data_IF_613310166239
#
_entry.id   IF_613310166239
#
_cell.length_a   1.000
_cell.length_b   1.000
_cell.length_c   1.000
_cell.angle_alpha   90.00
_cell.angle_beta   90.00
_cell.angle_gamma   90.00
#
_symmetry.space_group_name_H-M   'P 1'
#
loop_
_entity.id
_entity.type
_entity.pdbx_description
1 polymer ?
2 non-polymer ?
#
# COMPACT_ATOMS: atom_id res chain seq x y z
N UNK A 10 -13.29 5.94 -22.97
CA UNK A 10 -13.92 6.70 -21.88
C UNK A 10 -12.99 6.79 -20.67
N UNK A 11 -12.03 5.87 -20.59
CA UNK A 11 -11.08 5.87 -19.48
C UNK A 11 -10.20 7.12 -19.60
N UNK A 12 -10.04 7.89 -18.52
CA UNK A 12 -9.29 9.16 -18.64
C UNK A 12 -7.87 8.96 -19.13
N UNK A 13 -7.38 9.93 -19.92
CA UNK A 13 -6.08 9.82 -20.56
C UNK A 13 -4.96 9.67 -19.54
N UNK A 14 -5.03 10.42 -18.43
CA UNK A 14 -3.99 10.36 -17.40
C UNK A 14 -4.08 9.11 -16.54
N UNK A 15 -5.10 8.28 -16.75
CA UNK A 15 -5.35 7.11 -15.94
C UNK A 15 -5.34 5.84 -16.79
N UNK A 16 -5.08 4.73 -16.12
CA UNK A 16 -5.30 3.39 -16.65
C UNK A 16 -6.40 2.72 -15.85
N UNK A 17 -7.33 2.09 -16.54
CA UNK A 17 -8.51 1.49 -15.91
C UNK A 17 -8.37 -0.02 -15.99
N UNK A 18 -8.56 -0.69 -14.86
CA UNK A 18 -8.78 -2.13 -14.77
C UNK A 18 -10.26 -2.51 -14.83
N UNK A 19 -10.57 -3.69 -14.27
CA UNK A 19 -11.90 -4.28 -14.38
C UNK A 19 -12.97 -3.35 -13.84
N UNK A 20 -12.89 -3.01 -12.55
CA UNK A 20 -13.80 -2.07 -11.92
C UNK A 20 -13.08 -0.88 -11.31
N UNK A 21 -11.78 -0.74 -11.58
CA UNK A 21 -10.97 0.26 -10.91
C UNK A 21 -10.17 1.07 -11.92
N UNK A 22 -9.78 2.27 -11.49
CA UNK A 22 -8.93 3.16 -12.26
C UNK A 22 -7.81 3.71 -11.38
N UNK A 23 -6.62 3.78 -11.95
CA UNK A 23 -5.42 4.29 -11.28
C UNK A 23 -4.84 5.42 -12.13
N UNK A 24 -4.56 6.56 -11.51
CA UNK A 24 -4.04 7.72 -12.22
C UNK A 24 -2.67 8.10 -11.67
N UNK A 25 -1.68 8.14 -12.56
CA UNK A 25 -0.32 8.52 -12.22
C UNK A 25 0.01 9.83 -12.92
N UNK A 26 0.63 10.77 -12.18
CA UNK A 26 1.08 12.04 -12.71
C UNK A 26 -0.07 12.83 -13.34
N UNK A 27 -1.26 12.70 -12.77
CA UNK A 27 -2.41 13.44 -13.27
C UNK A 27 -2.30 14.91 -12.90
N UNK A 28 -2.42 15.79 -13.90
CA UNK A 28 -2.34 17.22 -13.67
C UNK A 28 -3.61 17.80 -13.07
N UNK A 29 -4.72 17.07 -13.13
CA UNK A 29 -5.97 17.54 -12.52
C UNK A 29 -6.83 16.33 -12.20
N UNK A 30 -7.74 16.52 -11.25
CA UNK A 30 -8.66 15.44 -10.87
C UNK A 30 -9.67 15.28 -11.98
N UNK A 31 -9.71 14.13 -12.65
CA UNK A 31 -10.66 13.96 -13.77
C UNK A 31 -12.10 13.87 -13.27
N UNK A 32 -12.99 14.58 -13.96
CA UNK A 32 -14.41 14.57 -13.66
C UNK A 32 -15.18 13.60 -14.54
N UNK A 33 -14.51 12.95 -15.49
CA UNK A 33 -15.14 12.11 -16.49
C UNK A 33 -14.93 10.63 -16.22
N UNK A 34 -14.64 10.27 -14.97
CA UNK A 34 -14.37 8.88 -14.61
C UNK A 34 -15.58 8.03 -14.94
N UNK A 35 -15.41 6.83 -15.50
CA UNK A 35 -16.59 6.03 -15.84
C UNK A 35 -17.40 5.69 -14.60
N UNK A 36 -18.71 5.50 -14.75
CA UNK A 36 -19.55 5.28 -13.56
C UNK A 36 -19.33 3.91 -12.93
N UNK A 37 -18.88 2.94 -13.73
CA UNK A 37 -18.64 1.56 -13.28
C UNK A 37 -17.41 1.44 -12.40
N UNK A 38 -16.62 2.48 -12.27
CA UNK A 38 -15.42 2.47 -11.43
C UNK A 38 -15.83 2.89 -10.03
N UNK A 39 -15.58 2.01 -9.05
CA UNK A 39 -16.00 2.24 -7.67
C UNK A 39 -14.86 2.63 -6.73
N UNK A 40 -13.62 2.55 -7.19
CA UNK A 40 -12.49 2.98 -6.36
C UNK A 40 -11.46 3.67 -7.24
N UNK A 41 -10.79 4.67 -6.67
CA UNK A 41 -9.88 5.49 -7.44
C UNK A 41 -8.60 5.69 -6.67
N UNK A 42 -7.50 5.78 -7.41
CA UNK A 42 -6.18 5.91 -6.81
C UNK A 42 -5.38 6.96 -7.56
N UNK A 43 -4.73 7.87 -6.82
CA UNK A 43 -3.89 8.92 -7.38
C UNK A 43 -2.48 8.77 -6.85
N UNK A 44 -1.52 8.55 -7.73
CA UNK A 44 -0.13 8.31 -7.38
C UNK A 44 0.75 9.34 -8.08
N UNK A 45 1.59 10.03 -7.31
CA UNK A 45 2.54 11.01 -7.83
C UNK A 45 1.85 12.03 -8.74
N UNK A 46 0.67 12.47 -8.31
CA UNK A 46 -0.15 13.35 -9.14
C UNK A 46 0.50 14.72 -9.27
N UNK A 47 0.16 15.41 -10.36
CA UNK A 47 0.69 16.72 -10.63
C UNK A 47 0.07 17.82 -9.79
N UNK A 48 -1.24 17.73 -9.56
CA UNK A 48 -1.94 18.79 -8.84
C UNK A 48 -1.47 18.87 -7.39
N UNK A 49 -1.38 20.09 -6.88
CA UNK A 49 -0.83 20.35 -5.55
C UNK A 49 -1.90 20.58 -4.50
N UNK A 50 -3.18 20.57 -4.87
CA UNK A 50 -4.25 20.86 -3.92
C UNK A 50 -5.51 20.11 -4.32
N UNK A 51 -6.35 19.84 -3.32
CA UNK A 51 -7.67 19.25 -3.54
C UNK A 51 -8.69 20.29 -3.12
N UNK A 52 -9.27 20.98 -4.09
CA UNK A 52 -10.27 22.00 -3.81
C UNK A 52 -11.63 21.37 -3.55
N UNK A 53 -12.54 22.15 -2.98
CA UNK A 53 -13.87 21.64 -2.66
C UNK A 53 -14.61 21.24 -3.93
N UNK A 54 -15.45 20.22 -3.80
CA UNK A 54 -16.29 19.76 -4.90
C UNK A 54 -15.55 19.07 -6.01
N UNK A 55 -14.33 18.58 -5.77
CA UNK A 55 -13.55 17.99 -6.84
C UNK A 55 -14.13 16.65 -7.29
N UNK A 56 -14.74 15.89 -6.38
CA UNK A 56 -15.26 14.56 -6.66
C UNK A 56 -16.78 14.54 -6.85
N UNK A 57 -17.39 15.71 -7.09
CA UNK A 57 -18.84 15.78 -7.24
C UNK A 57 -19.36 14.90 -8.37
N UNK A 58 -18.58 14.77 -9.45
CA UNK A 58 -19.03 14.05 -10.64
C UNK A 58 -18.60 12.60 -10.66
N UNK A 59 -18.07 12.09 -9.56
CA UNK A 59 -17.75 10.66 -9.42
C UNK A 59 -18.41 10.14 -8.14
N UNK A 60 -19.75 10.12 -8.11
CA UNK A 60 -20.45 9.73 -6.88
C UNK A 60 -20.41 8.24 -6.61
N UNK A 61 -19.99 7.43 -7.58
CA UNK A 61 -20.00 5.99 -7.47
C UNK A 61 -18.82 5.46 -6.67
N UNK A 62 -17.93 6.33 -6.19
CA UNK A 62 -16.72 5.86 -5.52
C UNK A 62 -17.02 5.32 -4.13
N UNK A 63 -16.58 4.09 -3.89
CA UNK A 63 -16.60 3.48 -2.57
C UNK A 63 -15.25 3.52 -1.87
N UNK A 64 -14.16 3.71 -2.61
CA UNK A 64 -12.82 3.71 -2.06
C UNK A 64 -11.98 4.75 -2.80
N UNK A 65 -11.09 5.40 -2.07
CA UNK A 65 -10.28 6.47 -2.65
C UNK A 65 -8.89 6.41 -2.05
N UNK A 66 -7.88 6.56 -2.89
CA UNK A 66 -6.49 6.40 -2.47
C UNK A 66 -5.64 7.55 -3.00
N UNK A 67 -4.86 8.16 -2.10
CA UNK A 67 -3.86 9.16 -2.45
C UNK A 67 -2.54 8.75 -1.83
N UNK A 68 -1.54 8.50 -2.67
CA UNK A 68 -0.22 8.10 -2.18
C UNK A 68 0.86 8.77 -3.03
N UNK A 69 1.98 9.09 -2.36
CA UNK A 69 3.16 9.65 -3.01
C UNK A 69 2.84 10.98 -3.69
N UNK A 70 2.05 11.82 -3.04
CA UNK A 70 1.70 13.13 -3.56
C UNK A 70 2.21 14.21 -2.62
N UNK A 71 2.39 15.41 -3.16
CA UNK A 71 2.77 16.59 -2.39
C UNK A 71 1.62 17.57 -2.45
N UNK A 72 0.96 17.79 -1.32
CA UNK A 72 -0.24 18.61 -1.25
C UNK A 72 0.02 19.82 -0.36
N UNK A 73 -0.28 21.02 -0.89
CA UNK A 73 -0.22 22.22 -0.07
C UNK A 73 -1.35 22.23 0.95
N UNK A 74 -2.59 22.14 0.47
CA UNK A 74 -3.77 22.15 1.33
C UNK A 74 -4.76 21.13 0.80
N UNK A 75 -5.42 20.41 1.71
CA UNK A 75 -6.62 19.65 1.42
C UNK A 75 -7.76 20.39 2.10
N UNK A 76 -8.52 21.15 1.31
CA UNK A 76 -9.43 22.15 1.86
C UNK A 76 -10.75 21.52 2.31
N UNK A 77 -11.59 22.36 2.91
CA UNK A 77 -12.91 21.93 3.38
C UNK A 77 -13.76 21.44 2.21
N UNK A 78 -14.62 20.45 2.50
CA UNK A 78 -15.61 19.95 1.55
C UNK A 78 -14.97 19.42 0.28
N UNK A 79 -13.71 18.98 0.37
CA UNK A 79 -13.04 18.44 -0.80
C UNK A 79 -13.71 17.15 -1.28
N UNK A 80 -14.20 16.34 -0.34
CA UNK A 80 -14.83 15.07 -0.64
C UNK A 80 -16.35 15.14 -0.63
N UNK A 81 -16.91 16.36 -0.70
CA UNK A 81 -18.36 16.50 -0.78
C UNK A 81 -18.85 15.85 -2.06
N UNK A 82 -20.03 15.24 -1.99
CA UNK A 82 -20.56 14.51 -3.12
C UNK A 82 -20.03 13.10 -3.26
N UNK A 83 -19.60 12.49 -2.16
CA UNK A 83 -19.17 11.09 -2.13
C UNK A 83 -19.99 10.35 -1.08
N UNK A 84 -21.26 10.06 -1.39
CA UNK A 84 -22.12 9.43 -0.38
C UNK A 84 -21.79 7.96 -0.15
N UNK A 85 -21.22 7.28 -1.14
CA UNK A 85 -20.98 5.85 -1.07
C UNK A 85 -19.54 5.52 -0.68
N UNK A 86 -18.74 6.53 -0.31
CA UNK A 86 -17.34 6.32 -0.01
C UNK A 86 -17.21 5.67 1.37
N UNK A 87 -16.79 4.40 1.39
CA UNK A 87 -16.56 3.69 2.64
C UNK A 87 -15.09 3.64 3.04
N UNK A 88 -14.18 3.88 2.09
CA UNK A 88 -12.75 3.72 2.33
C UNK A 88 -12.01 4.90 1.74
N UNK A 89 -11.26 5.61 2.58
CA UNK A 89 -10.44 6.74 2.17
C UNK A 89 -9.04 6.56 2.73
N UNK A 90 -8.06 6.35 1.86
CA UNK A 90 -6.67 6.12 2.24
C UNK A 90 -5.82 7.26 1.72
N UNK A 91 -5.29 8.08 2.62
CA UNK A 91 -4.33 9.13 2.28
C UNK A 91 -3.05 8.78 3.04
N UNK A 92 -2.07 8.24 2.32
CA UNK A 92 -0.84 7.74 2.95
C UNK A 92 0.37 8.11 2.12
N UNK A 93 1.52 8.21 2.79
CA UNK A 93 2.80 8.47 2.13
C UNK A 93 2.78 9.75 1.30
N UNK A 94 2.19 10.80 1.86
CA UNK A 94 2.07 12.07 1.17
C UNK A 94 2.72 13.18 1.98
N UNK A 95 3.04 14.28 1.31
CA UNK A 95 3.48 15.51 1.94
C UNK A 95 2.29 16.47 1.96
N UNK A 96 1.70 16.65 3.12
CA UNK A 96 0.51 17.48 3.29
C UNK A 96 0.86 18.60 4.25
N UNK A 97 0.84 19.83 3.75
CA UNK A 97 1.18 20.97 4.60
C UNK A 97 0.01 21.39 5.48
N UNK A 98 -1.21 21.34 4.94
CA UNK A 98 -2.38 21.80 5.66
C UNK A 98 -3.56 20.89 5.40
N UNK A 99 -4.24 20.48 6.48
CA UNK A 99 -5.51 19.79 6.42
C UNK A 99 -6.53 20.66 7.15
N UNK A 100 -7.74 20.75 6.60
CA UNK A 100 -8.73 21.68 7.09
C UNK A 100 -9.78 20.95 7.93
N UNK A 101 -10.45 21.73 8.78
CA UNK A 101 -11.37 21.17 9.76
C UNK A 101 -12.49 20.37 9.10
N UNK A 102 -13.11 20.93 8.06
CA UNK A 102 -14.24 20.31 7.38
C UNK A 102 -13.82 19.54 6.14
N UNK A 103 -12.55 19.13 6.07
CA UNK A 103 -12.05 18.37 4.92
C UNK A 103 -12.91 17.15 4.64
N UNK A 104 -13.17 16.36 5.69
CA UNK A 104 -13.89 15.10 5.56
C UNK A 104 -15.40 15.26 5.75
N UNK A 105 -15.89 16.50 5.83
CA UNK A 105 -17.33 16.72 5.99
C UNK A 105 -18.09 16.17 4.79
N UNK A 106 -19.18 15.46 5.06
CA UNK A 106 -20.04 14.92 4.02
C UNK A 106 -19.86 13.44 3.75
N UNK A 107 -18.97 12.77 4.46
CA UNK A 107 -18.76 11.33 4.32
C UNK A 107 -19.33 10.63 5.55
N UNK A 108 -20.60 10.26 5.48
CA UNK A 108 -21.25 9.55 6.57
C UNK A 108 -21.22 8.04 6.39
N UNK A 109 -20.85 7.55 5.21
CA UNK A 109 -20.67 6.12 4.96
C UNK A 109 -19.21 5.69 5.10
N UNK A 110 -18.32 6.60 5.48
CA UNK A 110 -16.90 6.29 5.56
C UNK A 110 -16.64 5.31 6.70
N UNK A 111 -16.10 4.15 6.37
CA UNK A 111 -15.84 3.11 7.37
C UNK A 111 -14.39 3.17 7.83
N UNK A 112 -13.47 3.03 6.90
CA UNK A 112 -12.04 3.00 7.19
C UNK A 112 -11.39 4.26 6.63
N UNK A 113 -10.72 5.02 7.50
CA UNK A 113 -9.99 6.21 7.11
C UNK A 113 -8.56 6.10 7.59
N UNK A 114 -7.60 6.32 6.69
CA UNK A 114 -6.19 6.20 7.01
C UNK A 114 -5.47 7.46 6.58
N UNK A 115 -4.93 8.19 7.55
CA UNK A 115 -4.04 9.32 7.29
C UNK A 115 -2.59 8.97 7.63
N UNK A 116 -2.28 7.68 7.72
CA UNK A 116 -0.99 7.23 8.21
C UNK A 116 0.15 7.64 7.29
N UNK A 117 1.31 7.90 7.88
CA UNK A 117 2.57 8.08 7.17
C UNK A 117 2.58 9.33 6.30
N UNK A 118 1.87 10.37 6.71
CA UNK A 118 1.92 11.64 6.01
C UNK A 118 2.84 12.66 6.69
N UNK A 119 3.45 12.28 7.81
CA UNK A 119 4.34 13.17 8.56
C UNK A 119 3.64 14.48 8.90
N UNK A 120 2.40 14.37 9.36
CA UNK A 120 1.61 15.52 9.75
C UNK A 120 1.97 15.94 11.17
N UNK A 121 2.07 17.26 11.39
CA UNK A 121 2.42 17.79 12.69
C UNK A 121 1.20 18.19 13.52
N UNK A 122 0.00 18.18 12.95
CA UNK A 122 -1.20 18.51 13.71
C UNK A 122 -2.43 18.04 12.94
N UNK A 123 -3.58 18.11 13.63
CA UNK A 123 -4.90 17.86 13.05
C UNK A 123 -5.87 18.86 13.65
N UNK A 124 -6.75 19.45 12.84
CA UNK A 124 -7.68 20.45 13.35
C UNK A 124 -8.81 19.82 14.16
N UNK A 125 -9.34 20.61 15.09
CA UNK A 125 -10.40 20.13 15.97
C UNK A 125 -11.63 19.75 15.17
N UNK A 126 -12.29 18.66 15.59
CA UNK A 126 -13.52 18.18 14.96
C UNK A 126 -13.30 17.80 13.50
N UNK A 127 -12.11 17.31 13.17
CA UNK A 127 -11.84 16.87 11.81
C UNK A 127 -12.58 15.56 11.53
N UNK A 128 -12.83 14.77 12.57
CA UNK A 128 -13.55 13.51 12.46
C UNK A 128 -15.02 13.63 12.86
N UNK A 129 -15.48 14.83 13.19
CA UNK A 129 -16.89 15.05 13.49
C UNK A 129 -17.76 14.76 12.27
N UNK A 130 -18.87 14.06 12.49
CA UNK A 130 -19.79 13.75 11.43
C UNK A 130 -19.51 12.45 10.70
N UNK A 131 -18.46 11.72 11.06
CA UNK A 131 -18.14 10.43 10.44
C UNK A 131 -18.72 9.35 11.34
N UNK A 132 -19.95 8.94 11.03
CA UNK A 132 -20.70 8.04 11.89
C UNK A 132 -20.43 6.56 11.61
N UNK A 133 -20.18 6.20 10.36
CA UNK A 133 -19.88 4.82 10.00
C UNK A 133 -18.42 4.46 10.25
N UNK A 134 -17.67 5.32 10.92
CA UNK A 134 -16.22 5.19 11.05
C UNK A 134 -15.91 4.11 12.08
N UNK A 135 -15.31 3.01 11.62
CA UNK A 135 -14.90 1.94 12.51
C UNK A 135 -13.39 1.86 12.74
N UNK A 136 -12.59 2.52 11.91
CA UNK A 136 -11.15 2.44 12.04
C UNK A 136 -10.50 3.71 11.52
N UNK A 137 -9.49 4.19 12.25
CA UNK A 137 -8.71 5.36 11.86
C UNK A 137 -7.25 5.03 12.10
N UNK A 138 -6.41 5.26 11.08
CA UNK A 138 -4.99 4.98 11.15
C UNK A 138 -4.26 6.32 11.13
N UNK A 139 -3.77 6.75 12.30
CA UNK A 139 -3.02 7.99 12.44
C UNK A 139 -1.53 7.75 12.65
N UNK A 140 -1.08 6.51 12.55
CA UNK A 140 0.31 6.18 12.84
C UNK A 140 1.25 6.80 11.81
N UNK A 141 2.53 6.88 12.19
CA UNK A 141 3.56 7.32 11.27
C UNK A 141 3.61 8.80 10.97
N UNK A 142 3.14 9.64 11.88
CA UNK A 142 3.09 11.09 11.68
C UNK A 142 4.04 11.79 12.66
N UNK A 143 4.21 13.08 12.46
CA UNK A 143 5.14 13.89 13.23
C UNK A 143 4.45 14.71 14.32
N UNK A 144 3.35 14.21 14.88
CA UNK A 144 2.53 14.95 15.83
C UNK A 144 3.34 15.47 17.02
N UNK A 145 3.12 16.75 17.34
CA UNK A 145 3.72 17.45 18.47
C UNK A 145 2.66 17.73 19.53
N UNK A 146 2.92 17.27 20.75
CA UNK A 146 1.99 17.46 21.89
C UNK A 146 1.78 18.96 22.16
N UNK A 147 0.56 19.44 22.04
CA UNK A 147 0.24 20.85 22.27
C UNK A 147 -1.16 20.93 22.87
N UNK A 148 -1.63 22.15 23.12
CA UNK A 148 -2.99 22.37 23.58
C UNK A 148 -4.02 22.26 22.45
N UNK A 149 -3.66 22.70 21.24
CA UNK A 149 -4.56 22.64 20.10
C UNK A 149 -4.91 21.21 19.66
N UNK A 150 -4.02 20.25 19.86
CA UNK A 150 -4.32 18.85 19.65
C UNK A 150 -4.99 18.22 20.85
N UNK A 151 -5.14 19.00 21.93
CA UNK A 151 -5.83 18.57 23.14
C UNK A 151 -7.09 17.77 22.83
N UNK A 152 -7.97 18.35 22.02
CA UNK A 152 -9.23 17.70 21.66
C UNK A 152 -9.02 16.24 21.27
N UNK A 153 -7.93 15.96 20.56
CA UNK A 153 -7.67 14.61 20.06
C UNK A 153 -7.75 13.57 21.17
N UNK A 154 -7.13 13.84 22.31
CA UNK A 154 -7.13 12.85 23.38
C UNK A 154 -8.57 12.59 23.83
N UNK A 155 -9.37 13.64 23.96
CA UNK A 155 -10.78 13.47 24.27
C UNK A 155 -11.45 12.64 23.19
N UNK A 156 -11.18 12.97 21.92
CA UNK A 156 -11.76 12.19 20.84
C UNK A 156 -11.28 10.75 20.88
N UNK A 157 -10.06 10.51 21.39
CA UNK A 157 -9.58 9.14 21.49
C UNK A 157 -10.22 8.39 22.66
N UNK A 158 -10.82 9.10 23.60
CA UNK A 158 -11.46 8.46 24.74
C UNK A 158 -12.88 8.04 24.42
N UNK A 159 -13.61 8.90 23.72
CA UNK A 159 -15.02 8.70 23.44
C UNK A 159 -15.30 8.15 22.05
N UNK A 160 -14.27 7.73 21.31
CA UNK A 160 -14.47 7.26 19.95
C UNK A 160 -14.89 5.80 19.93
N UNK A 161 -15.83 5.47 19.06
CA UNK A 161 -16.04 4.07 18.73
C UNK A 161 -14.79 3.47 18.12
N UNK A 162 -14.34 4.07 17.02
CA UNK A 162 -13.45 3.46 16.05
C UNK A 162 -12.20 2.90 16.71
N UNK A 163 -11.61 1.91 16.05
CA UNK A 163 -10.34 1.32 16.48
C UNK A 163 -9.19 2.19 15.98
N UNK A 164 -8.43 2.77 16.91
CA UNK A 164 -7.30 3.64 16.59
C UNK A 164 -6.07 3.07 17.27
N UNK A 165 -5.09 2.66 16.48
CA UNK A 165 -3.87 2.10 17.03
C UNK A 165 -3.04 3.18 17.71
N UNK A 166 -2.12 2.75 18.57
CA UNK A 166 -1.36 3.68 19.39
C UNK A 166 -0.49 4.61 18.54
N UNK A 167 -0.57 5.90 18.84
CA UNK A 167 0.25 6.92 18.22
C UNK A 167 0.95 7.72 19.31
N UNK A 168 2.06 8.37 18.94
CA UNK A 168 2.88 9.08 19.91
C UNK A 168 3.27 10.44 19.34
N UNK A 169 3.48 11.41 20.24
CA UNK A 169 3.97 12.74 19.86
C UNK A 169 5.49 12.71 19.91
N UNK A 170 6.12 13.15 18.80
CA UNK A 170 7.57 13.33 18.77
C UNK A 170 8.05 14.46 19.67
N UNK A 171 7.37 15.61 19.69
CA UNK A 171 7.81 16.61 20.63
C UNK A 171 6.76 17.04 21.64
N UNK A 172 7.17 17.78 22.69
CA UNK A 172 8.52 18.30 22.93
C UNK A 172 9.56 17.21 23.21
N UNK A 173 10.84 17.57 23.12
CA UNK A 173 11.89 16.55 23.29
C UNK A 173 11.84 15.84 24.64
N UNK A 174 11.43 16.53 25.69
CA UNK A 174 11.29 15.89 27.00
C UNK A 174 10.20 14.83 26.99
N UNK A 175 9.09 15.11 26.30
CA UNK A 175 7.95 14.21 26.23
C UNK A 175 7.92 13.44 24.91
N UNK A 176 9.07 13.27 24.28
CA UNK A 176 9.15 12.55 23.01
C UNK A 176 8.71 11.11 23.19
N UNK A 177 7.98 10.59 22.20
CA UNK A 177 7.54 9.19 22.18
C UNK A 177 6.63 8.86 23.36
N UNK A 178 5.68 9.75 23.66
CA UNK A 178 4.69 9.51 24.71
C UNK A 178 3.38 9.08 24.07
N UNK A 179 2.75 8.07 24.67
CA UNK A 179 1.54 7.48 24.13
C UNK A 179 0.39 8.48 24.08
N UNK A 180 -0.04 8.85 22.87
CA UNK A 180 -1.16 9.78 22.73
C UNK A 180 -2.43 9.15 23.29
N UNK A 181 -2.58 7.83 23.16
CA UNK A 181 -3.76 7.15 23.68
C UNK A 181 -3.77 7.13 25.20
N UNK A 182 -2.60 6.94 25.82
CA UNK A 182 -2.54 6.97 27.28
C UNK A 182 -2.73 8.37 27.84
N UNK A 183 -2.53 9.40 27.01
CA UNK A 183 -2.58 10.76 27.52
C UNK A 183 -4.02 11.11 27.93
N UNK A 184 -4.13 11.93 28.96
CA UNK A 184 -5.39 12.26 29.61
C UNK A 184 -5.51 13.77 29.73
N UNK A 185 -6.74 14.30 29.89
CA UNK A 185 -6.87 15.75 30.06
C UNK A 185 -6.13 16.29 31.27
N UNK A 186 -5.97 15.50 32.32
CA UNK A 186 -5.29 15.94 33.53
C UNK A 186 -3.80 16.12 33.35
N UNK A 187 -3.25 15.72 32.20
CA UNK A 187 -1.80 15.81 32.02
C UNK A 187 -1.35 17.15 31.47
N UNK A 188 -2.04 17.74 30.50
CA UNK A 188 -1.60 18.99 29.89
C UNK A 188 -2.28 20.18 30.54
N UNK A 189 -1.49 21.18 30.91
CA UNK A 189 -2.01 22.45 31.41
C UNK A 189 -2.09 23.45 30.26
N UNK A 190 -3.24 24.08 30.12
CA UNK A 190 -3.44 25.02 29.02
C UNK A 190 -4.16 26.29 29.45
N UNK B 10 -19.08 -14.29 6.14
CA UNK B 10 -18.24 -13.25 5.58
C UNK B 10 -17.07 -13.86 4.82
N UNK B 11 -16.75 -15.10 5.15
CA UNK B 11 -15.63 -15.78 4.52
C UNK B 11 -15.98 -16.10 3.06
N UNK B 12 -15.10 -15.78 2.11
CA UNK B 12 -15.42 -16.03 0.69
C UNK B 12 -15.64 -17.52 0.42
N UNK B 13 -16.56 -17.80 -0.51
CA UNK B 13 -16.95 -19.17 -0.80
C UNK B 13 -15.76 -20.01 -1.29
N UNK B 14 -14.87 -19.40 -2.08
CA UNK B 14 -13.74 -20.11 -2.67
C UNK B 14 -12.65 -20.37 -1.62
N UNK B 15 -12.84 -19.85 -0.41
CA UNK B 15 -11.84 -19.95 0.65
C UNK B 15 -12.42 -20.64 1.88
N UNK B 16 -11.53 -21.20 2.69
CA UNK B 16 -11.85 -21.64 4.04
C UNK B 16 -11.08 -20.76 5.02
N UNK B 17 -11.79 -20.23 6.01
CA UNK B 17 -11.24 -19.23 6.91
C UNK B 17 -11.15 -19.78 8.33
N UNK B 18 -9.98 -19.61 8.95
CA UNK B 18 -9.84 -19.75 10.39
C UNK B 18 -10.07 -18.38 11.04
N UNK B 19 -9.52 -18.16 12.25
CA UNK B 19 -9.73 -16.88 12.92
C UNK B 19 -8.87 -15.78 12.31
N UNK B 20 -7.56 -15.99 12.23
CA UNK B 20 -6.65 -15.00 11.67
C UNK B 20 -6.07 -15.42 10.33
N UNK B 21 -6.55 -16.52 9.75
CA UNK B 21 -6.01 -17.05 8.51
C UNK B 21 -7.13 -17.38 7.54
N UNK B 22 -6.82 -17.26 6.25
CA UNK B 22 -7.72 -17.66 5.18
C UNK B 22 -6.89 -18.36 4.10
N UNK B 23 -7.43 -19.46 3.58
CA UNK B 23 -6.78 -20.21 2.52
C UNK B 23 -7.75 -20.37 1.36
N UNK B 24 -7.32 -20.02 0.15
CA UNK B 24 -8.15 -20.10 -1.04
C UNK B 24 -7.47 -21.04 -2.03
N UNK B 25 -8.18 -22.08 -2.43
CA UNK B 25 -7.69 -23.05 -3.41
C UNK B 25 -8.54 -22.97 -4.68
N UNK B 26 -7.87 -22.95 -5.83
CA UNK B 26 -8.55 -22.94 -7.12
C UNK B 26 -9.50 -21.76 -7.27
N UNK B 27 -9.14 -20.62 -6.68
CA UNK B 27 -9.97 -19.43 -6.78
C UNK B 27 -9.86 -18.83 -8.17
N UNK B 28 -11.01 -18.61 -8.81
CA UNK B 28 -11.02 -18.03 -10.15
C UNK B 28 -10.79 -16.51 -10.13
N UNK B 29 -10.91 -15.87 -8.98
CA UNK B 29 -10.65 -14.44 -8.87
C UNK B 29 -10.26 -14.12 -7.43
N UNK B 30 -9.57 -13.01 -7.26
CA UNK B 30 -9.12 -12.54 -5.95
C UNK B 30 -10.31 -11.99 -5.17
N UNK B 31 -10.68 -12.60 -4.04
CA UNK B 31 -11.84 -12.12 -3.29
C UNK B 31 -11.57 -10.78 -2.63
N UNK B 32 -12.53 -9.86 -2.74
CA UNK B 32 -12.43 -8.53 -2.17
C UNK B 32 -13.18 -8.39 -0.84
N UNK B 33 -13.89 -9.43 -0.41
CA UNK B 33 -14.77 -9.38 0.76
C UNK B 33 -14.21 -10.14 1.95
N UNK B 34 -12.89 -10.31 2.03
CA UNK B 34 -12.27 -11.11 3.08
C UNK B 34 -12.60 -10.56 4.45
N UNK B 35 -12.90 -11.39 5.46
CA UNK B 35 -13.25 -10.86 6.77
C UNK B 35 -12.09 -10.07 7.37
N UNK B 36 -12.38 -9.09 8.23
CA UNK B 36 -11.31 -8.21 8.72
C UNK B 36 -10.38 -8.86 9.73
N UNK B 37 -10.85 -9.82 10.51
CA UNK B 37 -9.99 -10.43 11.50
C UNK B 37 -8.89 -11.30 10.90
N UNK B 38 -8.96 -11.58 9.59
CA UNK B 38 -7.96 -12.39 8.91
C UNK B 38 -6.85 -11.48 8.40
N UNK B 39 -5.61 -11.72 8.86
CA UNK B 39 -4.47 -10.89 8.50
C UNK B 39 -3.51 -11.57 7.52
N UNK B 40 -3.73 -12.83 7.18
CA UNK B 40 -2.87 -13.49 6.21
C UNK B 40 -3.74 -14.26 5.23
N UNK B 41 -3.31 -14.27 3.98
CA UNK B 41 -4.09 -14.87 2.91
C UNK B 41 -3.17 -15.63 1.98
N UNK B 42 -3.60 -16.83 1.58
CA UNK B 42 -2.79 -17.72 0.75
C UNK B 42 -3.60 -18.19 -0.45
N UNK B 43 -2.99 -18.15 -1.63
CA UNK B 43 -3.62 -18.60 -2.86
C UNK B 43 -2.84 -19.78 -3.42
N UNK B 44 -3.50 -20.93 -3.53
CA UNK B 44 -2.87 -22.17 -3.95
C UNK B 44 -3.63 -22.70 -5.16
N UNK B 45 -2.89 -23.00 -6.23
CA UNK B 45 -3.46 -23.58 -7.44
C UNK B 45 -4.65 -22.77 -7.95
N UNK B 46 -4.51 -21.45 -7.90
CA UNK B 46 -5.61 -20.56 -8.22
C UNK B 46 -5.96 -20.62 -9.70
N UNK B 47 -7.21 -20.27 -10.01
CA UNK B 47 -7.68 -20.28 -11.38
C UNK B 47 -7.21 -19.09 -12.18
N UNK B 48 -7.14 -17.93 -11.55
CA UNK B 48 -6.79 -16.71 -12.26
C UNK B 48 -5.34 -16.75 -12.72
N UNK B 49 -5.09 -16.21 -13.91
CA UNK B 49 -3.78 -16.27 -14.54
C UNK B 49 -3.00 -14.97 -14.42
N UNK B 50 -3.58 -13.95 -13.80
CA UNK B 50 -2.91 -12.65 -13.71
C UNK B 50 -3.32 -11.95 -12.42
N UNK B 51 -2.44 -11.11 -11.92
CA UNK B 51 -2.72 -10.25 -10.76
C UNK B 51 -2.69 -8.82 -11.27
N UNK B 52 -3.88 -8.23 -11.46
CA UNK B 52 -3.98 -6.88 -11.96
C UNK B 52 -3.76 -5.87 -10.84
N UNK B 53 -3.50 -4.63 -11.24
CA UNK B 53 -3.25 -3.58 -10.26
C UNK B 53 -4.49 -3.34 -9.39
N UNK B 54 -4.24 -2.98 -8.14
CA UNK B 54 -5.31 -2.65 -7.22
C UNK B 54 -6.20 -3.81 -6.82
N UNK B 55 -5.73 -5.05 -6.99
CA UNK B 55 -6.58 -6.20 -6.69
C UNK B 55 -6.83 -6.35 -5.20
N UNK B 56 -5.87 -5.94 -4.36
CA UNK B 56 -5.96 -6.10 -2.92
C UNK B 56 -6.38 -4.81 -2.22
N UNK B 57 -6.93 -3.84 -2.95
CA UNK B 57 -7.33 -2.57 -2.36
C UNK B 57 -8.36 -2.76 -1.25
N UNK B 58 -9.21 -3.78 -1.35
CA UNK B 58 -10.29 -3.98 -0.41
C UNK B 58 -9.90 -4.89 0.76
N UNK B 59 -8.63 -5.26 0.87
CA UNK B 59 -8.12 -6.05 1.99
C UNK B 59 -6.88 -5.37 2.58
N UNK B 60 -7.04 -4.19 3.18
CA UNK B 60 -5.87 -3.47 3.68
C UNK B 60 -5.27 -4.05 4.95
N UNK B 61 -5.96 -4.99 5.60
CA UNK B 61 -5.55 -5.51 6.90
C UNK B 61 -4.50 -6.62 6.80
N UNK B 62 -4.11 -7.00 5.59
CA UNK B 62 -3.22 -8.15 5.41
C UNK B 62 -1.79 -7.81 5.83
N UNK B 63 -1.23 -8.66 6.69
CA UNK B 63 0.19 -8.61 7.01
C UNK B 63 1.00 -9.67 6.30
N UNK B 64 0.35 -10.72 5.77
CA UNK B 64 1.07 -11.82 5.12
C UNK B 64 0.29 -12.27 3.90
N UNK B 65 1.01 -12.61 2.84
CA UNK B 65 0.37 -12.98 1.58
C UNK B 65 1.19 -14.05 0.88
N UNK B 66 0.52 -15.10 0.43
CA UNK B 66 1.18 -16.27 -0.14
C UNK B 66 0.58 -16.64 -1.48
N UNK B 67 1.44 -16.86 -2.47
CA UNK B 67 1.05 -17.42 -3.76
C UNK B 67 1.94 -18.62 -4.04
N UNK B 68 1.34 -19.80 -4.14
CA UNK B 68 2.09 -21.02 -4.41
C UNK B 68 1.32 -21.91 -5.36
N UNK B 69 2.06 -22.63 -6.20
CA UNK B 69 1.49 -23.60 -7.14
C UNK B 69 0.52 -22.93 -8.12
N UNK B 70 0.86 -21.74 -8.59
CA UNK B 70 0.05 -21.01 -9.55
C UNK B 70 0.81 -20.82 -10.85
N UNK B 71 0.04 -20.61 -11.93
CA UNK B 71 0.59 -20.29 -13.24
C UNK B 71 0.14 -18.87 -13.58
N UNK B 72 1.10 -17.95 -13.60
CA UNK B 72 0.83 -16.53 -13.81
C UNK B 72 1.47 -16.05 -15.10
N UNK B 73 0.68 -15.42 -15.96
CA UNK B 73 1.23 -14.79 -17.15
C UNK B 73 2.03 -13.54 -16.79
N UNK B 74 1.39 -12.59 -16.12
CA UNK B 74 2.04 -11.35 -15.70
C UNK B 74 1.55 -11.00 -14.30
N UNK B 75 2.46 -10.50 -13.47
CA UNK B 75 2.11 -9.80 -12.23
C UNK B 75 2.44 -8.34 -12.45
N UNK B 76 1.41 -7.52 -12.67
CA UNK B 76 1.61 -6.19 -13.19
C UNK B 76 2.01 -5.20 -12.09
N UNK B 77 2.31 -3.98 -12.51
CA UNK B 77 2.69 -2.92 -11.58
C UNK B 77 1.54 -2.63 -10.62
N UNK B 78 1.90 -2.23 -9.40
CA UNK B 78 0.94 -1.77 -8.40
C UNK B 78 -0.10 -2.83 -8.07
N UNK B 79 0.24 -4.11 -8.23
CA UNK B 79 -0.69 -5.17 -7.87
C UNK B 79 -0.95 -5.18 -6.37
N UNK B 80 0.07 -4.85 -5.58
CA UNK B 80 -0.04 -4.85 -4.13
C UNK B 80 -0.25 -3.44 -3.57
N UNK B 81 -0.67 -2.49 -4.41
CA UNK B 81 -0.98 -1.16 -3.92
C UNK B 81 -2.15 -1.23 -2.95
N UNK B 82 -2.10 -0.40 -1.91
CA UNK B 82 -3.12 -0.45 -0.89
C UNK B 82 -2.91 -1.53 0.15
N UNK B 83 -1.66 -1.96 0.36
CA UNK B 83 -1.31 -2.93 1.40
C UNK B 83 -0.26 -2.29 2.30
N UNK B 84 -0.66 -1.37 3.17
CA UNK B 84 0.33 -0.66 3.99
C UNK B 84 0.90 -1.51 5.11
N UNK B 85 0.16 -2.51 5.60
CA UNK B 85 0.57 -3.30 6.75
C UNK B 85 1.20 -4.64 6.37
N UNK B 86 1.45 -4.88 5.08
CA UNK B 86 1.97 -6.16 4.63
C UNK B 86 3.46 -6.23 4.96
N UNK B 87 3.82 -7.11 5.90
CA UNK B 87 5.21 -7.32 6.27
C UNK B 87 5.85 -8.53 5.60
N UNK B 88 5.04 -9.46 5.09
CA UNK B 88 5.55 -10.72 4.57
C UNK B 88 4.84 -11.06 3.28
N UNK B 89 5.60 -11.21 2.20
CA UNK B 89 5.06 -11.59 0.90
C UNK B 89 5.90 -12.72 0.34
N UNK B 90 5.29 -13.91 0.23
CA UNK B 90 5.97 -15.11 -0.26
C UNK B 90 5.29 -15.55 -1.55
N UNK B 91 6.03 -15.47 -2.66
CA UNK B 91 5.59 -15.98 -3.95
C UNK B 91 6.58 -17.08 -4.33
N UNK B 92 6.17 -18.34 -4.17
CA UNK B 92 7.08 -19.46 -4.34
C UNK B 92 6.39 -20.57 -5.12
N UNK B 93 7.20 -21.39 -5.80
CA UNK B 93 6.72 -22.58 -6.51
C UNK B 93 5.62 -22.24 -7.52
N UNK B 94 5.81 -21.17 -8.28
CA UNK B 94 4.84 -20.73 -9.27
C UNK B 94 5.48 -20.65 -10.64
N UNK B 95 4.63 -20.65 -11.66
CA UNK B 95 5.04 -20.39 -13.04
C UNK B 95 4.66 -18.96 -13.39
N UNK B 96 5.65 -18.07 -13.42
CA UNK B 96 5.44 -16.66 -13.68
C UNK B 96 6.22 -16.27 -14.94
N UNK B 97 5.50 -15.85 -15.97
CA UNK B 97 6.14 -15.49 -17.23
C UNK B 97 6.74 -14.09 -17.18
N UNK B 98 6.06 -13.15 -16.53
CA UNK B 98 6.51 -11.76 -16.52
C UNK B 98 6.26 -11.13 -15.16
N UNK B 99 7.29 -10.48 -14.62
CA UNK B 99 7.18 -9.64 -13.43
C UNK B 99 7.56 -8.23 -13.83
N UNK B 100 6.81 -7.24 -13.31
CA UNK B 100 6.96 -5.86 -13.74
C UNK B 100 7.74 -5.05 -12.70
N UNK B 101 8.31 -3.94 -13.18
CA UNK B 101 9.22 -3.14 -12.35
C UNK B 101 8.54 -2.65 -11.07
N UNK B 102 7.33 -2.11 -11.19
CA UNK B 102 6.63 -1.51 -10.07
C UNK B 102 5.64 -2.47 -9.43
N UNK B 103 5.83 -3.78 -9.62
CA UNK B 103 4.95 -4.77 -9.01
C UNK B 103 4.85 -4.57 -7.50
N UNK B 104 5.99 -4.45 -6.84
CA UNK B 104 6.04 -4.36 -5.39
C UNK B 104 6.00 -2.91 -4.90
N UNK B 105 5.76 -1.95 -5.78
CA UNK B 105 5.67 -0.55 -5.37
C UNK B 105 4.51 -0.36 -4.39
N UNK B 106 4.77 0.37 -3.32
CA UNK B 106 3.75 0.68 -2.34
C UNK B 106 3.81 -0.13 -1.07
N UNK B 107 4.76 -1.06 -0.95
CA UNK B 107 4.94 -1.87 0.25
C UNK B 107 6.19 -1.39 0.99
N UNK B 108 6.01 -0.42 1.89
CA UNK B 108 7.12 0.09 2.67
C UNK B 108 7.26 -0.60 4.02
N UNK B 109 6.29 -1.40 4.42
CA UNK B 109 6.36 -2.20 5.63
C UNK B 109 6.83 -3.62 5.37
N UNK B 110 7.16 -3.95 4.12
CA UNK B 110 7.52 -5.32 3.76
C UNK B 110 8.87 -5.67 4.39
N UNK B 111 8.86 -6.72 5.21
CA UNK B 111 10.06 -7.15 5.93
C UNK B 111 10.72 -8.30 5.16
N UNK B 112 9.99 -9.38 4.97
CA UNK B 112 10.49 -10.58 4.30
C UNK B 112 9.79 -10.76 2.97
N UNK B 113 10.57 -10.85 1.89
CA UNK B 113 10.03 -11.10 0.55
C UNK B 113 10.73 -12.31 -0.03
N UNK B 114 9.95 -13.27 -0.54
CA UNK B 114 10.50 -14.50 -1.10
C UNK B 114 9.96 -14.73 -2.49
N UNK B 115 10.85 -14.70 -3.48
CA UNK B 115 10.55 -15.11 -4.85
C UNK B 115 11.17 -16.46 -5.18
N UNK B 116 11.55 -17.23 -4.16
CA UNK B 116 12.32 -18.44 -4.36
C UNK B 116 11.51 -19.50 -5.11
N UNK B 117 12.22 -20.30 -5.91
CA UNK B 117 11.69 -21.51 -6.53
C UNK B 117 10.59 -21.23 -7.54
N UNK B 118 10.63 -20.07 -8.20
CA UNK B 118 9.69 -19.76 -9.26
C UNK B 118 10.27 -19.96 -10.65
N UNK B 119 11.55 -20.35 -10.75
CA UNK B 119 12.23 -20.56 -12.03
C UNK B 119 12.14 -19.30 -12.90
N UNK B 120 12.42 -18.15 -12.28
CA UNK B 120 12.44 -16.89 -12.99
C UNK B 120 13.78 -16.72 -13.69
N UNK B 121 13.73 -16.23 -14.93
CA UNK B 121 14.93 -16.09 -15.74
C UNK B 121 15.53 -14.69 -15.69
N UNK B 122 14.83 -13.70 -15.11
CA UNK B 122 15.36 -12.36 -14.98
C UNK B 122 14.50 -11.59 -13.99
N UNK B 123 14.97 -10.40 -13.62
CA UNK B 123 14.22 -9.45 -12.80
C UNK B 123 14.44 -8.05 -13.33
N UNK B 124 13.40 -7.23 -13.41
CA UNK B 124 13.56 -5.88 -13.95
C UNK B 124 14.22 -4.95 -12.96
N UNK B 125 14.88 -3.92 -13.51
CA UNK B 125 15.63 -2.98 -12.69
C UNK B 125 14.72 -2.24 -11.72
N UNK B 126 15.24 -2.00 -10.51
CA UNK B 126 14.53 -1.25 -9.47
C UNK B 126 13.23 -1.93 -9.05
N UNK B 127 13.18 -3.26 -9.09
CA UNK B 127 12.00 -3.97 -8.62
C UNK B 127 11.91 -3.91 -7.09
N UNK B 128 13.04 -3.79 -6.42
CA UNK B 128 13.08 -3.69 -4.95
C UNK B 128 13.18 -2.26 -4.47
N UNK B 129 13.18 -1.28 -5.37
CA UNK B 129 13.22 0.12 -4.97
C UNK B 129 11.96 0.48 -4.18
N UNK B 130 12.16 1.22 -3.10
CA UNK B 130 11.06 1.68 -2.26
C UNK B 130 10.68 0.75 -1.13
N UNK B 131 11.34 -0.41 -1.00
CA UNK B 131 11.07 -1.35 0.08
C UNK B 131 12.09 -1.09 1.18
N UNK B 132 11.70 -0.25 2.15
CA UNK B 132 12.63 0.21 3.17
C UNK B 132 12.73 -0.73 4.37
N UNK B 133 11.62 -1.38 4.75
CA UNK B 133 11.61 -2.28 5.89
C UNK B 133 12.14 -3.67 5.55
N UNK B 134 12.70 -3.85 4.35
CA UNK B 134 13.05 -5.17 3.85
C UNK B 134 14.33 -5.66 4.52
N UNK B 135 14.21 -6.73 5.32
CA UNK B 135 15.35 -7.33 5.98
C UNK B 135 15.79 -8.66 5.37
N UNK B 136 14.97 -9.28 4.51
CA UNK B 136 15.31 -10.58 3.96
C UNK B 136 14.67 -10.74 2.59
N UNK B 137 15.44 -11.28 1.64
CA UNK B 137 14.97 -11.59 0.30
C UNK B 137 15.48 -12.96 -0.10
N UNK B 138 14.58 -13.82 -0.57
CA UNK B 138 14.92 -15.17 -1.00
C UNK B 138 14.73 -15.26 -2.51
N UNK B 139 15.85 -15.26 -3.24
CA UNK B 139 15.84 -15.41 -4.69
C UNK B 139 16.36 -16.76 -5.15
N UNK B 140 16.61 -17.68 -4.22
CA UNK B 140 17.20 -18.97 -4.58
C UNK B 140 16.23 -19.82 -5.38
N UNK B 141 16.80 -20.83 -6.06
CA UNK B 141 15.98 -21.79 -6.76
C UNK B 141 15.36 -21.28 -8.04
N UNK B 142 15.96 -20.29 -8.68
CA UNK B 142 15.40 -19.70 -9.89
C UNK B 142 16.32 -19.99 -11.07
N UNK B 143 15.81 -19.68 -12.26
CA UNK B 143 16.50 -19.97 -13.52
C UNK B 143 17.21 -18.74 -14.08
N UNK B 144 17.72 -17.87 -13.19
CA UNK B 144 18.26 -16.59 -13.61
C UNK B 144 19.31 -16.78 -14.70
N UNK B 145 19.17 -16.02 -15.78
CA UNK B 145 20.16 -16.03 -16.85
C UNK B 145 20.92 -14.72 -16.71
N UNK B 146 22.19 -14.82 -16.37
CA UNK B 146 22.98 -13.63 -16.09
C UNK B 146 23.28 -12.87 -17.38
N UNK B 147 22.75 -11.66 -17.46
CA UNK B 147 22.85 -10.81 -18.62
C UNK B 147 22.82 -9.36 -18.13
N UNK B 148 22.71 -8.40 -19.04
CA UNK B 148 22.67 -7.01 -18.60
C UNK B 148 21.40 -6.68 -17.82
N UNK B 149 20.26 -7.29 -18.16
CA UNK B 149 19.05 -6.99 -17.40
C UNK B 149 19.19 -7.41 -15.94
N UNK B 150 20.04 -8.40 -15.65
CA UNK B 150 20.36 -8.74 -14.27
C UNK B 150 21.54 -7.95 -13.69
N UNK B 151 22.27 -7.18 -14.51
CA UNK B 151 23.40 -6.38 -14.03
C UNK B 151 23.08 -5.63 -12.74
N UNK B 152 22.05 -4.79 -12.79
CA UNK B 152 21.68 -3.96 -11.63
C UNK B 152 21.64 -4.79 -10.35
N UNK B 153 21.18 -6.04 -10.46
CA UNK B 153 21.01 -6.88 -9.28
C UNK B 153 22.27 -6.93 -8.43
N UNK B 154 23.43 -7.13 -9.09
CA UNK B 154 24.67 -7.25 -8.34
C UNK B 154 24.95 -5.96 -7.55
N UNK B 155 24.74 -4.80 -8.18
CA UNK B 155 24.86 -3.55 -7.45
C UNK B 155 23.90 -3.53 -6.27
N UNK B 156 22.65 -3.93 -6.52
CA UNK B 156 21.67 -4.03 -5.44
C UNK B 156 22.11 -5.04 -4.40
N UNK B 157 22.86 -6.07 -4.81
CA UNK B 157 23.33 -7.05 -3.84
C UNK B 157 24.48 -6.52 -2.99
N UNK B 158 25.13 -5.45 -3.42
CA UNK B 158 26.23 -4.90 -2.66
C UNK B 158 25.83 -3.91 -1.58
N UNK B 159 24.88 -3.03 -1.89
CA UNK B 159 24.48 -1.95 -1.01
C UNK B 159 23.20 -2.23 -0.24
N UNK B 160 22.68 -3.45 -0.30
CA UNK B 160 21.41 -3.76 0.33
C UNK B 160 21.57 -4.06 1.82
N UNK B 161 20.58 -3.64 2.57
CA UNK B 161 20.54 -4.06 3.96
C UNK B 161 20.27 -5.57 4.02
N UNK B 162 19.21 -6.02 3.31
CA UNK B 162 18.57 -7.31 3.54
C UNK B 162 19.55 -8.46 3.43
N UNK B 163 19.22 -9.56 4.12
CA UNK B 163 19.99 -10.79 4.02
C UNK B 163 19.52 -11.58 2.80
N UNK B 164 20.42 -11.77 1.84
CA UNK B 164 20.11 -12.49 0.60
C UNK B 164 21.11 -13.63 0.48
N UNK B 165 20.60 -14.85 0.50
CA UNK B 165 21.47 -16.02 0.39
C UNK B 165 22.02 -16.12 -1.04
N UNK B 166 23.08 -16.90 -1.18
CA UNK B 166 23.79 -16.99 -2.45
C UNK B 166 22.88 -17.54 -3.54
N UNK B 167 22.91 -16.89 -4.71
CA UNK B 167 22.19 -17.35 -5.88
C UNK B 167 23.20 -17.52 -7.01
N UNK B 168 22.81 -18.31 -8.01
CA UNK B 168 23.72 -18.73 -9.06
C UNK B 168 23.08 -18.50 -10.43
N UNK B 169 23.93 -18.39 -11.44
CA UNK B 169 23.47 -18.15 -12.79
C UNK B 169 23.14 -19.48 -13.48
N UNK B 170 21.92 -19.56 -14.03
CA UNK B 170 21.60 -20.71 -14.87
C UNK B 170 22.23 -20.57 -16.25
N UNK B 171 22.06 -19.39 -16.86
CA UNK B 171 22.72 -19.06 -18.11
C UNK B 171 23.46 -17.74 -18.01
N UNK B 172 24.30 -17.42 -19.02
CA UNK B 172 24.58 -18.19 -20.23
C UNK B 172 25.44 -19.40 -19.90
N UNK B 173 25.61 -20.35 -20.83
CA UNK B 173 26.44 -21.53 -20.54
C UNK B 173 27.83 -21.17 -20.05
N UNK B 174 28.38 -20.03 -20.49
CA UNK B 174 29.70 -19.62 -20.03
C UNK B 174 29.75 -19.38 -18.53
N UNK B 175 28.72 -18.71 -17.98
CA UNK B 175 28.70 -18.33 -16.58
C UNK B 175 27.76 -19.19 -15.74
N UNK B 176 27.41 -20.38 -16.21
CA UNK B 176 26.50 -21.23 -15.45
C UNK B 176 27.12 -21.65 -14.12
N UNK B 177 26.27 -21.72 -13.08
CA UNK B 177 26.66 -22.15 -11.74
C UNK B 177 27.70 -21.22 -11.11
N UNK B 178 27.60 -19.93 -11.40
CA UNK B 178 28.46 -18.92 -10.78
C UNK B 178 27.62 -18.04 -9.85
N UNK B 179 28.17 -17.75 -8.67
CA UNK B 179 27.44 -16.95 -7.69
C UNK B 179 27.22 -15.54 -8.22
N UNK B 180 25.94 -15.14 -8.34
CA UNK B 180 25.62 -13.79 -8.79
C UNK B 180 26.18 -12.75 -7.84
N UNK B 181 26.44 -13.13 -6.58
CA UNK B 181 27.05 -12.19 -5.64
C UNK B 181 28.53 -11.97 -5.96
N UNK B 182 29.23 -13.01 -6.41
CA UNK B 182 30.67 -12.94 -6.68
C UNK B 182 30.87 -12.51 -8.13
N UNK B 183 30.84 -11.20 -8.35
CA UNK B 183 30.86 -10.65 -9.70
C UNK B 183 31.54 -9.28 -9.68
N UNK B 184 32.16 -8.93 -10.80
CA UNK B 184 33.04 -7.79 -10.93
C UNK B 184 32.61 -6.90 -12.09
N UNK B 185 32.97 -5.61 -12.08
CA UNK B 185 32.42 -4.68 -13.07
C UNK B 185 32.80 -5.00 -14.51
N UNK B 186 33.97 -5.60 -14.76
CA UNK B 186 34.34 -5.97 -16.13
C UNK B 186 33.30 -6.90 -16.73
N UNK B 187 32.71 -7.77 -15.91
CA UNK B 187 31.64 -8.64 -16.39
C UNK B 187 30.43 -7.83 -16.84
N UNK B 188 30.13 -6.74 -16.13
CA UNK B 188 28.98 -5.89 -16.44
C UNK B 188 29.38 -4.70 -17.30
N UNK B 189 30.07 -4.93 -18.40
CA UNK B 189 30.38 -3.83 -19.33
C UNK B 189 29.24 -3.79 -20.33
N UNK B 190 28.20 -3.04 -19.97
CA UNK B 190 26.98 -2.98 -20.76
C UNK B 190 26.92 -1.77 -21.67
X LIG C 1 -21.03 3.21 17.83
X LIG C 1 -21.59 2.39 19.01
X LIG C 1 -23.03 1.96 18.72
X LIG C 1 -23.89 3.15 18.33
X LIG C 1 -23.25 3.99 17.21
X LIG C 1 -24.03 5.25 16.90
X LIG C 1 -20.31 0.87 20.46
X LIG C 1 -20.73 1.74 21.61
X LIG C 1 -20.75 1.23 19.26
X LIG C 1 -23.59 1.31 19.84
X LIG C 1 -25.17 2.71 17.89
X LIG C 1 -21.91 4.37 17.58
X LIG C 1 -23.30 6.15 16.08
X LIG C 1 -19.60 -0.13 20.64
X LIG D 1 19.70 0.25 6.39
X LIG D 1 21.20 0.56 6.56
X LIG D 1 21.31 1.93 7.25
X LIG D 1 20.42 2.98 6.57
X LIG D 1 19.04 2.43 6.17
X LIG D 1 18.23 3.37 5.30
X LIG D 1 23.16 -0.89 7.11
X LIG D 1 23.85 -0.28 5.94
X LIG D 1 21.90 -0.47 7.33
X LIG D 1 22.68 2.34 7.34
X LIG D 1 20.17 4.04 7.49
X LIG D 1 19.13 1.17 5.50
X LIG D 1 16.97 2.82 4.94
X LIG D 1 23.70 -1.74 7.81
#
# INVERSE_FOLDING_TARGET
HHHHHHHKPKCPAVCTCSKDNALCENARSIPRTVPPDVISLSFVRSGFTEISEGSFLFTPSLQLLLFTSNSFDVISDDAFIGLPHLEYLFIENNNIKSISRHTFRGLKSLIHLSLANNNLQTLPKDIFKGLDSLTNVDLRGNAFNCDCKLKWLVEWLGHTNATVEDIYCEGPPEYKKRKINSLSPKDFDCIIAAAHHHHHHH
HHHHHHHKPKCPAVCTCSKDNALCENARSIPRTVPPDVISLSFVRSGFTEISEGSFLFTPSLQLLLFTSNSFDVISDDAFIGLPHLEYLFIENNNIKSISRHTFRGLKSLIHLSLANNNLQTLPKDIFKGLDSLTNVDLRGNAFNCDCKLKWLVEWLGHTNATVEDIYCEGPPEYKKRKINSLSPKDFDCIIAAAHHHHHHH
NAG C1 C2 C3 C4 C5 C6 C7 C8 N2 O3 O4 O5 O6 O7
NAG C1 C2 C3 C4 C5 C6 C7 C8 N2 O3 O4 O5 O6 O7
#
